data_IF_481390315011
#
_entry.id   IF_481390315011
#
_cell.length_a   1.000
_cell.length_b   1.000
_cell.length_c   1.000
_cell.angle_alpha   90.00
_cell.angle_beta   90.00
_cell.angle_gamma   90.00
#
_symmetry.space_group_name_H-M   'P 1'
#
loop_
_entity.id
_entity.type
_entity.pdbx_description
1 polymer ?
#
# COMPACT_ATOMS: atom_id res chain seq x y z
N UNK A 1 -17.92 -6.95 -11.76
CA UNK A 1 -17.03 -5.72 -12.65
C UNK A 1 -17.36 -4.35 -11.93
N UNK A 2 -16.17 -3.97 -12.00
CA UNK A 2 -16.09 -2.62 -11.49
C UNK A 2 -16.85 -1.71 -11.92
N UNK A 3 -17.80 -0.69 -11.55
CA UNK A 3 -18.77 -0.02 -12.68
C UNK A 3 -17.61 1.64 -13.27
N UNK A 4 -16.82 1.51 -11.86
CA UNK A 4 -16.11 3.23 -12.23
C UNK A 4 -14.63 3.03 -11.05
N UNK A 5 -13.71 3.72 -11.31
CA UNK A 5 -12.14 4.09 -10.96
C UNK A 5 -12.39 4.07 -9.22
N UNK A 6 -13.62 4.67 -8.80
CA UNK A 6 -14.04 5.04 -7.50
C UNK A 6 -14.49 3.49 -6.54
N UNK A 7 -14.99 2.87 -7.37
CA UNK A 7 -15.76 1.33 -6.30
C UNK A 7 -14.10 0.39 -6.89
N UNK A 8 -13.79 0.62 -7.70
CA UNK A 8 -12.38 -0.34 -7.83
C UNK A 8 -11.32 0.47 -6.31
N UNK A 9 -11.24 1.36 -6.73
CA UNK A 9 -10.18 1.97 -5.09
C UNK A 9 -10.97 1.76 -4.01
N UNK A 10 -12.13 1.17 -3.86
CA UNK A 10 -12.69 0.91 -2.18
C UNK A 10 -11.98 -0.16 -1.99
N UNK A 11 -12.54 -1.13 -2.98
CA UNK A 11 -11.59 -2.23 -2.66
C UNK A 11 -10.09 -2.67 -2.48
N UNK A 12 -9.83 -2.07 -3.93
CA UNK A 12 -8.43 -2.00 -4.05
C UNK A 12 -7.36 -1.78 -2.57
N UNK A 13 -7.81 -0.80 -2.17
CA UNK A 13 -7.61 -0.26 -0.48
C UNK A 13 -7.87 -1.01 0.67
N UNK A 14 -8.58 -2.47 0.54
CA UNK A 14 -8.46 -3.47 1.54
C UNK A 14 -7.70 -4.49 0.85
N UNK A 15 -6.58 -4.92 1.91
CA UNK A 15 -5.63 -6.12 1.37
C UNK A 15 -6.09 -7.20 0.70
N UNK A 16 -7.09 -8.11 2.00
CA UNK A 16 -7.71 -9.24 1.46
C UNK A 16 -8.26 -8.82 -0.22
N UNK A 17 -9.08 -7.91 -0.04
CA UNK A 17 -10.17 -7.75 -1.70
C UNK A 17 -9.19 -7.39 -2.65
N UNK A 18 -8.03 -6.35 -2.63
CA UNK A 18 -6.58 -6.41 -3.37
C UNK A 18 -6.36 -7.84 -3.78
N UNK A 19 -5.92 -8.52 -2.87
CA UNK A 19 -5.63 -10.03 -2.99
C UNK A 19 -6.45 -10.92 -3.66
N UNK A 20 -7.53 -10.57 -3.68
CA UNK A 20 -8.74 -11.63 -4.40
C UNK A 20 -8.71 -10.87 -5.83
N UNK A 21 -8.32 -9.71 -6.08
CA UNK A 21 -8.27 -9.12 -7.58
C UNK A 21 -7.00 -9.52 -8.25
N UNK A 22 -6.00 -9.40 -7.64
CA UNK A 22 -4.98 -10.23 -7.91
C UNK A 22 -5.07 -11.05 -8.48
N UNK A 23 -5.59 -12.42 -7.55
CA UNK A 23 -5.67 -13.51 -8.08
C UNK A 23 -6.67 -13.84 -9.13
N UNK A 24 -7.22 -13.26 -8.86
CA UNK A 24 -8.51 -13.50 -10.14
C UNK A 24 -8.14 -12.71 -11.83
N UNK A 25 -7.00 -12.00 -11.78
CA UNK A 25 -6.55 -11.72 -13.00
C UNK A 25 -5.29 -12.50 -12.99
N UNK A 26 -4.51 -13.39 -12.40
CA UNK A 26 -3.70 -14.06 -12.79
C UNK A 26 -4.34 -15.47 -13.31
N UNK A 27 -5.38 -15.52 -12.46
CA UNK A 27 -6.25 -16.81 -13.02
C UNK A 27 -6.68 -16.95 -14.63
N UNK A 28 -6.91 -15.85 -14.96
CA UNK A 28 -7.26 -15.17 -16.60
C UNK A 28 -5.60 -14.82 -17.28
N UNK A 29 -4.43 -15.17 -16.85
CA UNK A 29 -2.89 -14.91 -17.25
C UNK A 29 -2.58 -13.72 -17.13
N UNK A 30 -2.91 -12.74 -16.54
CA UNK A 30 -2.36 -11.76 -16.32
C UNK A 30 -1.71 -11.68 -14.94
N UNK A 31 -0.63 -11.38 -15.41
CA UNK A 31 0.36 -11.09 -13.76
C UNK A 31 0.47 -9.57 -14.28
N UNK A 32 0.40 -8.66 -12.63
CA UNK A 32 0.59 -7.29 -12.90
C UNK A 32 1.79 -7.21 -13.26
N UNK A 33 3.02 -7.74 -12.54
CA UNK A 33 4.56 -7.39 -12.54
C UNK A 33 4.87 -7.56 -14.28
N UNK A 34 4.16 -8.68 -15.01
CA UNK A 34 4.67 -8.80 -15.70
C UNK A 34 4.44 -7.73 -16.63
N UNK A 35 2.92 -7.48 -16.71
CA UNK A 35 2.19 -5.80 -17.27
C UNK A 35 2.85 -4.72 -17.27
N UNK A 36 3.83 -4.36 -15.75
CA UNK A 36 4.58 -3.45 -15.90
C UNK A 36 5.77 -3.36 -16.20
N UNK A 37 6.14 -4.13 -16.51
CA UNK A 37 7.56 -4.88 -17.16
C UNK A 37 7.25 -4.51 -18.72
N UNK A 38 6.26 -5.15 -19.43
CA UNK A 38 6.37 -5.23 -20.77
C UNK A 38 5.62 -3.55 -21.10
N UNK A 39 4.79 -3.07 -20.34
CA UNK A 39 4.34 -1.84 -20.97
C UNK A 39 6.06 -0.98 -20.19
N UNK A 40 7.03 -1.23 -20.03
CA UNK A 40 7.98 -0.20 -19.67
C UNK A 40 7.36 1.13 -18.69
N UNK A 41 7.00 0.48 -17.26
CA UNK A 41 5.89 0.93 -16.41
C UNK A 41 6.75 0.13 -14.81
N UNK A 42 8.01 0.15 -14.85
CA UNK A 42 7.97 -0.58 -13.39
C UNK A 42 8.15 -0.09 -12.49
N UNK A 43 7.40 1.37 -12.29
CA UNK A 43 7.42 2.31 -11.17
C UNK A 43 6.32 2.26 -11.25
N UNK A 44 4.85 3.06 -12.46
CA UNK A 44 4.09 2.98 -11.23
C UNK A 44 3.35 2.54 -10.90
N UNK A 45 2.11 2.82 -10.12
CA UNK A 45 1.52 1.99 -9.14
C UNK A 45 0.56 0.50 -9.51
N UNK A 46 0.25 -0.43 -9.37
CA UNK A 46 -0.46 -1.59 -10.35
C UNK A 46 -1.75 -0.80 -9.84
N UNK A 47 -2.39 -0.42 -8.89
CA UNK A 47 -3.77 0.74 -8.86
C UNK A 47 -3.85 1.55 -10.35
N UNK A 48 -3.10 2.09 -10.31
CA UNK A 48 -2.91 3.31 -11.39
C UNK A 48 -2.82 2.71 -12.54
N UNK A 49 -2.45 1.73 -13.31
CA UNK A 49 -2.02 1.04 -14.29
C UNK A 49 -3.25 0.25 -14.79
N UNK A 50 -4.32 -0.64 -13.83
CA UNK A 50 -4.99 -1.21 -13.51
C UNK A 50 -6.48 0.17 -14.47
N UNK A 51 -5.92 0.89 -13.34
CA UNK A 51 -7.22 2.32 -13.79
C UNK A 51 -6.67 3.28 -15.22
N UNK A 52 -5.50 3.23 -15.51
CA UNK A 52 -5.01 4.12 -16.62
C UNK A 52 -5.80 2.85 -18.10
N UNK A 53 -5.39 1.15 -17.62
CA UNK A 53 -6.16 0.21 -18.81
C UNK A 53 -7.63 0.13 -18.60
N UNK A 54 -8.41 0.38 -17.59
CA UNK A 54 -9.64 0.20 -17.44
C UNK A 54 -10.62 1.62 -18.19
N UNK A 55 -10.03 2.60 -17.97
CA UNK A 55 -11.12 3.92 -18.05
C UNK A 55 -9.86 5.00 -18.12
N UNK A 56 -8.60 4.93 -19.29
CA UNK A 56 -7.89 5.79 -19.11
C UNK A 56 -7.32 6.73 -18.24
N UNK A 57 -7.07 6.69 -17.25
CA UNK A 57 -7.31 7.62 -16.27
C UNK A 57 -5.51 7.78 -15.93
N UNK A 58 -5.09 9.08 -15.47
CA UNK A 58 -4.04 9.73 -15.09
C UNK A 58 -3.15 8.31 -14.24
N UNK A 59 -1.57 8.26 -14.98
CA UNK A 59 -0.87 7.31 -14.32
C UNK A 59 -0.16 7.81 -13.56
N UNK A 60 0.29 7.01 -12.07
CA UNK A 60 0.96 7.70 -10.54
C UNK A 60 1.77 6.48 -10.40
N UNK A 61 3.32 6.95 -10.34
CA UNK A 61 4.44 6.27 -9.55
C UNK A 61 3.72 5.93 -7.86
N UNK A 62 4.83 4.74 -7.54
CA UNK A 62 4.40 4.04 -6.65
C UNK A 62 5.12 5.57 -5.36
N UNK A 63 5.79 6.01 -5.70
CA UNK A 63 6.57 7.19 -5.29
C UNK A 63 5.96 8.26 -4.96
N UNK A 64 5.48 8.95 -6.21
CA UNK A 64 4.73 10.16 -5.87
C UNK A 64 3.34 9.82 -5.58
N UNK A 65 2.90 8.66 -5.41
CA UNK A 65 1.77 8.48 -4.22
C UNK A 65 2.05 8.86 -2.93
N UNK A 66 3.35 8.01 -2.23
CA UNK A 66 4.05 8.28 -0.96
C UNK A 66 4.35 9.68 -0.79
N UNK A 67 4.84 10.00 -1.59
CA UNK A 67 5.13 11.56 -2.01
C UNK A 67 4.25 12.52 -1.37
N UNK A 68 3.06 12.54 -1.98
CA UNK A 68 1.81 12.95 -2.02
C UNK A 68 1.16 13.06 -0.83
N UNK A 69 0.61 11.39 0.05
CA UNK A 69 0.41 10.90 1.03
C UNK A 69 1.34 12.08 2.13
N UNK A 70 2.35 12.33 2.35
CA UNK A 70 3.42 12.65 3.37
C UNK A 70 2.67 14.13 3.06
N UNK A 71 2.76 14.96 2.01
CA UNK A 71 2.28 16.59 1.95
C UNK A 71 1.06 16.52 2.13
N UNK A 72 0.00 15.79 1.86
CA UNK A 72 -1.46 16.28 2.00
C UNK A 72 -1.79 15.34 3.75
N UNK A 73 -0.75 14.23 4.53
CA UNK A 73 -1.48 14.01 5.59
C UNK A 73 -0.91 14.32 6.34
N UNK A 74 -0.01 14.83 6.49
CA UNK A 74 0.89 15.25 8.10
C UNK A 74 0.60 14.89 9.28
N UNK A 75 -0.91 15.11 9.48
CA UNK A 75 -1.16 14.41 10.56
C UNK A 75 -1.37 13.48 10.78
N UNK A 76 -1.57 12.46 10.50
CA UNK A 76 -0.87 11.03 9.82
C UNK A 76 -0.28 10.44 10.92
N UNK A 77 0.83 11.82 10.60
CA UNK A 77 2.41 11.03 10.92
C UNK A 77 2.53 11.67 11.83
N UNK A 78 1.92 12.22 12.05
CA UNK A 78 1.92 13.39 13.84
C UNK A 78 1.44 12.65 15.11
N UNK A 79 0.71 11.74 15.37
CA UNK A 79 -0.53 11.37 16.17
C UNK A 79 0.50 10.10 17.06
N UNK A 80 1.56 9.66 16.16
CA UNK A 80 2.39 8.32 16.84
C UNK A 80 4.04 9.08 17.46
N UNK A 81 4.48 8.54 18.54
CA UNK A 81 5.35 8.14 18.87
C UNK A 81 7.06 8.55 17.85
N UNK A 82 7.95 8.71 18.25
CA UNK A 82 9.22 8.64 16.73
C UNK A 82 9.33 7.40 16.59
N UNK A 83 9.40 6.33 17.69
CA UNK A 83 9.79 4.98 16.63
C UNK A 83 8.53 4.36 16.21
N UNK A 84 6.87 4.45 16.65
CA UNK A 84 5.75 4.28 15.67
C UNK A 84 5.64 4.99 14.18
N UNK A 85 6.41 6.12 14.43
CA UNK A 85 6.48 6.85 13.13
C UNK A 85 7.53 6.30 12.27
N UNK A 86 8.41 5.99 12.81
CA UNK A 86 10.04 5.40 11.62
C UNK A 86 9.19 4.17 11.09
N UNK A 87 8.84 3.30 12.14
CA UNK A 87 7.58 2.24 11.18
C UNK A 87 6.80 2.58 10.26
N UNK A 88 6.15 3.14 10.25
CA UNK A 88 5.05 3.90 9.45
C UNK A 88 5.75 4.66 7.68
N UNK A 89 6.76 5.53 8.05
CA UNK A 89 7.40 5.91 7.31
C UNK A 89 8.68 4.51 6.28
N UNK A 90 9.21 3.32 7.58
CA UNK A 90 9.29 2.24 6.85
C UNK A 90 8.44 1.58 5.70
N UNK A 91 7.46 1.11 6.16
CA UNK A 91 6.46 0.74 5.24
C UNK A 91 5.85 1.48 4.52
N UNK A 92 6.10 2.91 4.12
CA UNK A 92 5.77 3.61 3.07
C UNK A 92 6.98 3.60 1.87
N UNK A 93 8.13 3.41 2.26
CA UNK A 93 9.53 3.34 1.71
C UNK A 93 9.17 2.11 1.55
N UNK A 94 8.96 1.26 1.57
CA UNK A 94 8.69 -0.41 1.31
C UNK A 94 7.83 -0.51 -0.18
N UNK A 95 6.88 0.36 0.61
CA UNK A 95 5.86 0.54 -0.71
C UNK A 95 6.34 0.96 -1.90
N UNK A 96 6.77 2.28 -1.60
CA UNK A 96 7.41 3.21 -3.04
C UNK A 96 7.99 2.09 -3.44
N UNK A 97 9.04 1.14 -2.85
CA UNK A 97 9.81 0.57 -3.74
C UNK A 97 9.35 -0.57 -4.22
N UNK A 98 8.70 -1.29 -3.36
CA UNK A 98 8.19 -2.66 -4.03
C UNK A 98 6.59 -2.82 -3.84
N UNK A 99 5.98 -2.36 -4.01
CA UNK A 99 4.58 -2.21 -4.39
C UNK A 99 3.49 -2.64 -2.99
N UNK A 100 2.51 -2.61 -3.19
CA UNK A 100 1.09 -2.87 -2.18
C UNK A 100 1.05 -3.32 -0.92
N UNK A 101 1.68 -5.01 -1.44
CA UNK A 101 2.33 -6.26 -0.68
C UNK A 101 3.04 -5.93 0.58
N UNK A 102 3.95 -4.78 0.37
CA UNK A 102 4.58 -4.16 1.86
C UNK A 102 3.95 -4.03 2.88
N UNK A 103 2.11 -3.63 2.57
CA UNK A 103 1.66 -3.06 3.37
C UNK A 103 0.74 -4.23 4.29
N UNK A 104 0.57 -5.32 4.07
CA UNK A 104 -0.41 -6.37 4.37
C UNK A 104 0.57 -7.13 5.77
N UNK A 105 0.13 -6.91 6.66
CA UNK A 105 -0.19 -7.29 8.22
C UNK A 105 0.15 -8.99 8.32
N UNK A 106 0.54 -9.83 9.16
CA UNK A 106 1.67 -9.45 9.64
C UNK A 106 2.63 -9.68 9.03
N UNK A 107 2.79 -9.77 7.62
CA UNK A 107 3.83 -10.19 6.85
C UNK A 107 4.90 -9.39 6.48
N UNK A 108 4.76 -7.81 6.48
CA UNK A 108 5.81 -6.64 6.18
C UNK A 108 6.30 -6.16 7.79
N UNK A 109 5.52 -6.47 8.86
CA UNK A 109 7.01 -6.70 10.38
C UNK A 109 7.88 -7.42 9.97
N UNK A 110 8.36 -8.53 9.23
CA UNK A 110 9.17 -9.55 9.22
C UNK A 110 10.53 -9.38 8.14
N UNK A 111 9.93 -7.46 7.61
CA UNK A 111 10.82 -7.80 6.10
C UNK A 111 11.74 -6.62 6.60
N UNK A 112 13.04 -6.25 6.64
CA UNK A 112 13.73 -4.73 6.73
C UNK A 112 13.57 -4.32 5.93
N UNK A 113 13.64 -2.87 6.37
CA UNK A 113 13.76 -2.64 7.91
C UNK A 113 13.01 -2.73 8.60
N UNK A 114 11.63 -2.94 8.77
CA UNK A 114 10.57 -2.87 9.93
C UNK A 114 11.33 -3.97 10.99
N UNK A 115 11.20 -5.21 10.53
CA UNK A 115 12.04 -6.07 11.47
C UNK A 115 13.26 -5.44 12.18
N UNK A 116 13.87 -4.59 12.37
CA UNK A 116 14.57 -3.81 13.06
C UNK A 116 14.60 -3.17 13.95
N UNK A 117 13.47 -2.94 14.16
CA UNK A 117 12.38 -2.25 15.03
C UNK A 117 12.10 -3.65 16.17
N UNK A 118 11.99 -4.65 16.12
CA UNK A 118 11.50 -5.62 17.14
C UNK A 118 10.64 -6.44 16.46
N UNK A 119 10.41 -7.80 17.42
CA UNK A 119 9.27 -8.48 16.87
C UNK A 119 7.68 -8.00 16.51
N UNK A 120 6.70 -8.83 15.34
CA UNK A 120 5.68 -8.26 15.63
C UNK A 120 4.83 -7.75 16.66
N UNK A 121 4.65 -8.24 17.83
CA UNK A 121 4.60 -7.55 19.29
C UNK A 121 5.11 -6.65 20.07
N UNK A 122 6.53 -6.69 19.60
CA UNK A 122 6.90 -5.27 20.17
C UNK A 122 7.08 -4.01 19.36
N UNK A 123 6.65 -4.13 18.24
CA UNK A 123 6.08 -3.31 17.15
C UNK A 123 4.67 -2.73 17.08
N UNK A 124 3.82 -4.05 17.14
CA UNK A 124 2.66 -3.56 17.65
C UNK A 124 2.11 -2.69 19.10
N UNK A 125 3.10 -3.47 20.37
CA UNK A 125 3.16 -2.02 21.28
C UNK A 125 3.73 -0.63 21.11
N UNK A 126 4.17 -0.27 20.30
CA UNK A 126 4.55 1.00 19.83
C UNK A 126 3.52 1.85 19.51
N UNK A 127 2.44 0.93 19.17
CA UNK A 127 0.96 1.51 18.59
C UNK A 127 0.22 1.65 19.46
N UNK A 128 0.54 0.71 20.72
CA UNK A 128 -0.50 0.81 21.84
C UNK A 128 -1.14 -0.23 21.72
N UNK A 129 -1.31 -1.72 20.80
CA UNK A 129 -1.20 -3.07 20.76
C UNK A 129 -1.73 -3.33 19.28
N UNK A 130 -1.84 -4.97 19.00
CA UNK A 130 -1.66 -5.44 17.90
C UNK A 130 -3.29 -4.49 16.88
N UNK A 131 -4.63 -4.35 17.45
CA UNK A 131 -5.37 -3.57 16.86
C UNK A 131 -5.55 -2.30 16.53
N UNK A 132 -4.93 -1.17 17.44
CA UNK A 132 -4.18 0.33 17.20
C UNK A 132 -3.28 0.08 16.21
N UNK A 133 -1.96 -0.79 15.78
CA UNK A 133 -1.08 -0.73 14.83
C UNK A 133 -2.25 -1.42 13.34
N UNK A 134 -2.60 -2.07 13.35
CA UNK A 134 -3.73 -2.40 12.03
C UNK A 134 -4.15 -1.93 11.39
N UNK A 135 -5.08 -0.75 12.72
CA UNK A 135 -5.73 0.49 12.53
C UNK A 135 -4.72 1.54 11.58
N UNK A 136 -3.29 1.89 11.97
CA UNK A 136 -2.61 2.70 11.43
C UNK A 136 -1.80 2.31 10.57
N UNK A 137 -2.16 1.01 9.86
CA UNK A 137 -1.61 0.41 8.55
C UNK A 137 -2.85 0.34 7.82
N UNK A 138 -3.86 0.39 7.83
CA UNK A 138 -5.49 0.69 7.45
C UNK A 138 -5.54 1.89 6.92
N UNK A 139 -5.34 2.80 7.85
CA UNK A 139 -5.48 3.97 7.72
C UNK A 139 -4.57 5.00 6.78
N UNK A 140 -2.87 4.23 6.49
CA UNK A 140 -2.16 4.36 5.83
C UNK A 140 -2.35 3.96 4.90
N UNK A 141 -2.67 2.75 4.18
CA UNK A 141 -3.05 2.14 3.14
C UNK A 141 -4.85 2.50 2.43
N UNK A 142 -5.35 3.22 3.13
CA UNK A 142 -6.61 4.36 2.73
C UNK A 142 -6.20 5.56 2.67
N UNK A 143 -5.51 6.16 2.88
CA UNK A 143 -4.95 7.47 2.80
C UNK A 143 -4.20 7.38 1.38
N UNK A 144 -3.56 6.19 0.82
CA UNK A 144 -2.21 6.42 -0.09
C UNK A 144 -3.65 6.12 -0.97
N UNK A 145 -4.49 5.31 -0.84
CA UNK A 145 -5.75 5.38 -2.27
C UNK A 145 -6.71 6.44 -2.28
N UNK A 146 -6.63 7.53 -1.35
CA UNK A 146 -7.60 8.20 -1.08
C UNK A 146 -7.67 9.39 -2.05
N UNK A 147 -6.52 9.41 -3.21
CA UNK A 147 -6.59 10.94 -3.73
C UNK A 147 -6.66 10.45 -5.14
#
# INVERSE_FOLDING_TARGET
>A
MFPTPATFRAEWAIPDKRGAIINALAERGIDLVALQLDAGRPDDDPFDLLCHLAWNAPLTTRTERAQRLRAKEPDLFQRYGEEARRVIDALLEKYAATGPDQLSLPQALKVQPISDFGNPSEIARLFGGPQAMREAVAELTEALYAA
#
